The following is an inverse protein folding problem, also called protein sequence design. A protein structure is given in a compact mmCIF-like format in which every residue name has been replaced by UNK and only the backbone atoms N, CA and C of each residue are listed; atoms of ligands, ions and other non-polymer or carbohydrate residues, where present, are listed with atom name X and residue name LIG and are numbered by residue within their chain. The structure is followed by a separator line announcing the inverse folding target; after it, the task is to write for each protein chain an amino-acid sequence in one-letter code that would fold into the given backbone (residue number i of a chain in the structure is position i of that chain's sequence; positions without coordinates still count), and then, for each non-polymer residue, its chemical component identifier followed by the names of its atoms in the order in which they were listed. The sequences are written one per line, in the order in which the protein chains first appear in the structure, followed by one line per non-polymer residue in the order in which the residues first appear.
data_IF_263975808126
#
_entry.id   IF_263975808126
#
_cell.length_a   1.000
_cell.length_b   1.000
_cell.length_c   1.000
_cell.angle_alpha   90.00
_cell.angle_beta   90.00
_cell.angle_gamma   90.00
#
_symmetry.space_group_name_H-M   'P 1'
#
loop_
_entity.id
_entity.type
_entity.pdbx_description
1 polymer ?
#
# COMPACT_ATOMS: atom_id res chain seq x y z
N UNK A 1 0.68 5.65 -13.63
CA UNK A 1 -0.05 6.92 -14.79
C UNK A 1 -1.36 6.74 -15.29
N UNK A 2 -1.93 6.16 -15.16
CA UNK A 2 -3.38 6.28 -16.10
C UNK A 2 -4.65 6.06 -14.72
N UNK A 3 -3.91 5.93 -13.22
CA UNK A 3 -5.22 5.58 -12.21
C UNK A 3 -4.77 7.52 -11.54
N UNK A 4 -3.83 7.76 -11.99
CA UNK A 4 -3.22 9.30 -11.19
C UNK A 4 -4.55 10.19 -11.25
N UNK A 5 -5.30 10.59 -12.59
CA UNK A 5 -6.49 11.13 -12.74
C UNK A 5 -7.55 11.04 -12.18
N UNK A 6 -8.26 10.02 -11.66
CA UNK A 6 -8.81 9.56 -10.98
C UNK A 6 -9.16 9.67 -9.84
N UNK A 7 -7.63 9.39 -9.07
CA UNK A 7 -7.21 9.76 -7.51
C UNK A 7 -7.31 11.14 -7.36
N UNK A 8 -6.79 12.05 -8.01
CA UNK A 8 -7.20 13.19 -8.01
C UNK A 8 -8.17 14.07 -7.47
N UNK A 9 -9.31 13.73 -8.61
CA UNK A 9 -10.27 13.54 -8.23
C UNK A 9 -11.52 13.33 -7.60
N UNK A 10 -10.83 11.96 -6.74
CA UNK A 10 -11.95 11.91 -5.21
C UNK A 10 -11.14 12.11 -4.45
N UNK A 11 -9.88 13.10 -4.11
CA UNK A 11 -9.44 13.40 -3.61
C UNK A 11 -9.81 15.09 -3.16
N UNK A 12 -10.18 15.66 -4.54
CA UNK A 12 -11.09 17.07 -4.20
C UNK A 12 -12.30 17.27 -3.74
N UNK A 13 -13.04 16.04 -3.76
CA UNK A 13 -14.16 15.51 -3.80
C UNK A 13 -14.99 14.87 -2.50
N UNK A 14 -13.97 13.99 -1.91
CA UNK A 14 -14.70 13.07 -1.22
C UNK A 14 -13.57 13.10 0.56
N UNK A 15 -13.67 12.84 1.68
CA UNK A 15 -13.10 12.39 2.80
C UNK A 15 -11.57 11.74 2.51
N UNK A 16 -10.19 12.56 2.72
CA UNK A 16 -9.02 11.60 2.23
C UNK A 16 -8.94 10.11 3.41
N UNK A 17 -9.58 9.82 4.08
CA UNK A 17 -9.82 8.83 5.04
C UNK A 17 -10.66 7.51 4.25
N UNK A 18 -11.73 8.09 3.16
CA UNK A 18 -12.17 7.26 2.23
C UNK A 18 -11.23 6.97 1.44
N UNK A 19 -10.53 7.58 0.59
CA UNK A 19 -9.23 7.24 0.00
C UNK A 19 -8.33 6.43 0.16
N UNK A 20 -7.99 6.53 0.95
CA UNK A 20 -6.78 5.94 2.01
C UNK A 20 -7.96 3.97 2.12
N UNK A 21 -8.83 4.21 3.21
CA UNK A 21 -9.36 3.05 3.39
C UNK A 21 -9.56 1.96 1.94
N UNK A 22 -9.97 2.97 0.83
CA UNK A 22 -10.45 2.35 -0.50
C UNK A 22 -8.87 1.97 -0.84
N UNK A 23 -7.86 2.53 -0.89
CA UNK A 23 -6.41 2.11 -1.55
C UNK A 23 -6.12 0.34 -1.23
N UNK A 24 -6.13 0.68 0.67
CA UNK A 24 -5.57 -0.18 1.29
C UNK A 24 -6.74 -1.27 0.95
N UNK A 25 -8.43 -1.43 1.25
CA UNK A 25 -9.29 -2.36 0.18
C UNK A 25 -8.72 -2.98 -0.75
N UNK A 26 -8.73 -2.47 -1.89
CA UNK A 26 -7.67 -2.57 -2.99
C UNK A 26 -6.42 -3.50 -2.75
N UNK A 27 -5.66 -2.95 -1.99
CA UNK A 27 -4.47 -3.90 -2.16
C UNK A 27 -4.38 -5.24 -1.41
N UNK A 28 -5.42 -4.68 -0.23
CA UNK A 28 -5.77 -6.19 0.58
C UNK A 28 -6.37 -7.14 -0.38
N UNK A 29 -7.38 -6.40 -0.98
CA UNK A 29 -8.39 -7.62 -2.38
C UNK A 29 -7.15 -8.29 -3.14
N UNK A 30 -6.63 -7.84 -3.41
CA UNK A 30 -5.61 -7.90 -4.85
C UNK A 30 -4.42 -8.81 -4.15
N UNK A 31 -3.86 -8.80 -2.98
CA UNK A 31 -3.53 -9.87 -1.92
C UNK A 31 -4.17 -10.89 -2.04
N UNK A 32 -5.61 -10.91 -1.54
CA UNK A 32 -6.60 -12.13 -0.96
C UNK A 32 -6.28 -12.79 -2.45
N UNK A 33 -6.77 -12.34 -3.80
CA UNK A 33 -7.03 -12.53 -5.16
C UNK A 33 -5.77 -13.32 -5.47
N UNK A 34 -4.30 -13.14 -5.07
CA UNK A 34 -2.93 -13.64 -5.16
C UNK A 34 -2.97 -14.71 -4.61
N UNK A 35 -3.32 -14.61 -3.59
CA UNK A 35 -3.74 -15.89 -2.70
C UNK A 35 -4.53 -16.81 -2.56
N UNK A 36 -5.34 -16.33 -3.70
CA UNK A 36 -6.59 -17.52 -4.19
C UNK A 36 -5.61 -18.05 -5.57
N UNK A 37 -4.63 -18.10 -6.09
CA UNK A 37 -4.07 -18.04 -7.17
C UNK A 37 -3.16 -20.33 -7.09
N UNK A 38 -4.10 -20.77 -8.18
CA UNK A 38 -4.07 -21.75 -8.21
C UNK A 38 -2.60 -22.53 -8.44
N UNK A 39 -1.82 -23.86 -7.77
CA UNK A 39 -0.62 -24.39 -7.83
C UNK A 39 0.01 -24.73 -9.24
N UNK A 40 -1.22 -24.70 -10.29
CA UNK A 40 -1.09 -24.89 -11.34
C UNK A 40 -1.79 -24.15 -12.52
N UNK A 41 -1.46 -22.87 -11.64
CA UNK A 41 -2.14 -21.42 -12.53
C UNK A 41 -1.48 -20.83 -13.91
N UNK A 42 -1.99 -20.36 -14.50
CA UNK A 42 -0.87 -19.52 -16.05
C UNK A 42 -0.95 -18.32 -15.52
N UNK A 43 0.35 -17.84 -15.74
CA UNK A 43 0.78 -16.26 -15.56
C UNK A 43 -0.33 -15.22 -16.11
N UNK A 44 -0.48 -15.28 -16.84
CA UNK A 44 -1.67 -14.24 -17.71
C UNK A 44 -3.04 -13.95 -16.76
N UNK A 45 -3.24 -15.35 -16.54
CA UNK A 45 -4.50 -15.36 -15.90
C UNK A 45 -4.98 -15.30 -14.47
N UNK A 46 -3.76 -15.48 -13.66
CA UNK A 46 -4.09 -15.56 -12.54
C UNK A 46 -3.44 -15.24 -11.71
N UNK A 47 -2.00 -14.05 -12.29
CA UNK A 47 -1.18 -13.52 -11.67
C UNK A 47 -1.01 -11.77 -12.32
N UNK A 48 -1.19 -11.63 -13.05
CA UNK A 48 -1.14 -10.73 -14.14
C UNK A 48 -2.30 -9.62 -13.78
N UNK A 49 -3.42 -9.83 -13.35
CA UNK A 49 -4.36 -9.02 -13.05
C UNK A 49 -4.49 -8.54 -11.62
N UNK A 50 -4.16 -9.73 -10.57
CA UNK A 50 -3.41 -9.50 -8.63
C UNK A 50 -2.99 -8.40 -9.06
N UNK A 51 -1.67 -8.83 -9.87
CA UNK A 51 -0.46 -7.79 -9.66
C UNK A 51 -0.36 -7.12 -9.94
N UNK A 52 -1.13 -6.18 -11.36
CA UNK A 52 -2.13 -4.78 -11.40
C UNK A 52 -3.19 -3.76 -10.71
N UNK A 53 -3.77 -4.74 -9.63
CA UNK A 53 -4.57 -4.41 -9.05
C UNK A 53 -3.98 -3.99 -7.84
N UNK A 54 -3.09 -5.10 -7.12
CA UNK A 54 -2.39 -4.79 -5.97
C UNK A 54 -0.99 -4.04 -6.22
N UNK A 55 -0.57 -3.78 -7.19
CA UNK A 55 0.79 -3.18 -7.58
C UNK A 55 0.76 -1.83 -8.03
N UNK A 56 -0.59 -2.14 -8.88
CA UNK A 56 -0.60 -0.51 -9.46
C UNK A 56 -1.81 -0.14 -8.99
N UNK A 57 -2.75 -0.38 -8.52
CA UNK A 57 -3.72 0.68 -7.84
C UNK A 57 -3.73 0.93 -6.23
N UNK A 58 -3.48 -0.45 -5.92
CA UNK A 58 -3.59 -0.30 -3.91
C UNK A 58 -2.89 0.33 -3.90
N UNK A 59 -1.34 0.47 -4.20
CA UNK A 59 0.21 1.34 -3.98
C UNK A 59 -0.23 3.06 -3.86
N UNK A 60 -0.38 3.30 -5.19
CA UNK A 60 -0.98 4.67 -5.80
C UNK A 60 -2.18 5.25 -4.84
N UNK A 61 -2.97 4.53 -4.71
CA UNK A 61 -4.00 5.03 -3.54
C UNK A 61 -3.59 5.58 -2.21
N UNK A 62 -2.71 4.47 -1.90
CA UNK A 62 -2.55 4.03 -0.42
C UNK A 62 -0.77 5.53 -0.42
N UNK A 63 -0.06 5.50 -1.21
CA UNK A 63 1.11 6.17 -1.01
C UNK A 63 1.20 7.29 -1.05
N UNK A 64 0.02 7.94 -2.33
CA UNK A 64 0.39 9.63 -2.67
C UNK A 64 -0.39 10.21 -1.77
N UNK A 65 -1.41 9.91 -1.10
CA UNK A 65 -2.54 10.65 0.23
C UNK A 65 -1.24 10.53 1.36
N UNK A 66 -0.94 9.79 1.79
CA UNK A 66 0.58 9.53 2.95
C UNK A 66 1.57 10.55 2.86
N UNK A 67 1.94 10.65 1.80
CA UNK A 67 3.52 11.63 1.42
C UNK A 67 2.63 12.52 1.02
N UNK A 68 1.81 13.37 0.80
CA UNK A 68 0.75 14.86 0.97
C UNK A 68 0.84 14.82 2.52
N UNK A 69 0.08 14.29 3.08
CA UNK A 69 -0.28 14.40 4.39
C UNK A 69 1.12 14.66 5.39
N UNK A 70 2.12 14.08 5.05
CA UNK A 70 2.94 13.69 5.82
C UNK A 70 4.56 14.76 5.86
N UNK A 71 3.68 15.85 4.68
CA UNK A 71 4.70 16.79 4.21
C UNK A 71 3.91 18.03 4.23
N UNK A 72 2.71 18.33 4.33
CA UNK A 72 1.92 19.43 4.78
C UNK A 72 1.32 20.15 5.93
N UNK A 73 1.70 21.25 5.81
CA UNK A 73 2.04 22.50 6.89
C UNK A 73 3.27 22.87 7.76
N UNK A 74 4.21 21.76 7.01
CA UNK A 74 5.76 21.77 7.74
C UNK A 74 6.61 23.41 7.59
N UNK A 75 6.80 23.77 8.14
CA UNK A 75 7.87 25.32 7.61
C UNK A 75 8.84 24.17 7.21
N UNK A 76 9.70 25.58 5.96
CA UNK A 76 10.52 25.75 4.86
C UNK A 76 11.78 25.18 5.66
N UNK A 77 12.10 25.32 6.87
CA UNK A 77 13.18 24.84 7.64
C UNK A 77 13.47 23.79 8.24
N UNK A 78 12.06 23.12 8.35
CA UNK A 78 11.73 21.67 8.83
C UNK A 78 11.41 20.81 7.74
N UNK A 79 11.26 21.13 6.74
CA UNK A 79 10.65 20.34 5.58
C UNK A 79 12.06 19.06 5.67
N UNK A 80 13.18 19.50 5.60
CA UNK A 80 14.31 18.44 5.28
C UNK A 80 14.38 17.34 6.44
N UNK A 81 13.61 17.76 7.98
CA UNK A 81 13.57 16.78 8.87
C UNK A 81 12.57 15.71 8.45
N UNK A 82 11.21 16.34 8.42
CA UNK A 82 9.94 15.83 7.79
C UNK A 82 10.14 14.43 7.37
N UNK A 83 10.86 15.16 5.48
CA UNK A 83 11.11 14.22 4.30
C UNK A 83 12.11 12.96 5.09
N UNK A 84 13.31 13.01 5.68
CA UNK A 84 14.17 12.08 6.09
C UNK A 84 13.31 11.18 7.36
N UNK A 85 12.41 11.90 8.24
CA UNK A 85 11.46 11.12 8.86
C UNK A 85 10.46 9.65 8.63
N UNK A 86 9.95 10.61 7.58
CA UNK A 86 8.90 10.03 6.84
C UNK A 86 10.00 8.77 5.57
N UNK A 87 11.28 9.01 5.11
CA UNK A 87 11.39 8.22 4.72
C UNK A 87 12.34 7.21 5.08
N UNK A 88 12.56 7.68 6.23
CA UNK A 88 13.29 6.16 7.49
C UNK A 88 12.03 5.43 7.46
N UNK A 89 10.85 5.83 8.12
CA UNK A 89 9.84 5.23 8.27
C UNK A 89 9.36 4.32 7.76
N UNK A 90 9.18 5.01 6.24
CA UNK A 90 8.57 3.53 5.12
C UNK A 90 9.63 2.90 5.04
N UNK A 91 11.07 3.02 4.97
CA UNK A 91 12.26 1.79 4.77
C UNK A 91 12.01 0.81 5.67
N UNK A 92 11.80 1.28 7.32
CA UNK A 92 11.61 0.53 8.12
C UNK A 92 10.55 -0.31 8.60
N UNK A 93 9.35 0.49 8.09
CA UNK A 93 7.73 -1.02 7.70
C UNK A 93 8.15 -1.48 6.55
N UNK A 94 8.84 -1.15 5.10
CA UNK A 94 9.03 -2.15 4.69
C UNK A 94 10.15 -3.32 5.14
N UNK A 95 11.14 -2.80 5.50
CA UNK A 95 11.97 -3.57 6.35
C UNK A 95 10.97 -4.92 7.55
N UNK A 96 10.52 -4.46 8.31
CA UNK A 96 9.39 -4.92 8.77
C UNK A 96 8.52 -5.92 8.50
N UNK A 97 7.87 -5.41 7.52
CA UNK A 97 6.86 -5.80 6.37
C UNK A 97 7.69 -7.32 5.63
N UNK A 98 8.76 -7.37 5.13
CA UNK A 98 9.64 -8.31 4.45
C UNK A 98 10.05 -9.02 5.16
N UNK A 99 10.75 -8.64 6.62
CA UNK A 99 11.34 -9.80 7.65
C UNK A 99 10.19 -10.62 7.98
N UNK A 100 8.87 -9.84 8.30
CA UNK A 100 7.61 -10.89 8.83
C UNK A 100 6.90 -12.13 7.85
N UNK A 101 6.95 -11.50 6.49
CA UNK A 101 6.71 -12.13 5.43
C UNK A 101 7.60 -13.82 5.34
N UNK A 102 8.70 -13.06 5.27
CA UNK A 102 10.03 -14.59 4.91
C UNK A 102 10.10 -15.03 6.25
N UNK A 103 9.68 -14.76 7.07
CA UNK A 103 9.76 -15.65 8.23
C UNK A 103 8.43 -16.97 8.54
N UNK A 104 7.82 -15.99 8.19
CA UNK A 104 6.47 -16.78 8.02
C UNK A 104 6.30 -18.06 6.93
N UNK A 105 6.62 -17.33 6.00
CA UNK A 105 6.90 -18.16 5.06
C UNK A 105 8.20 -19.44 4.90
N UNK A 106 9.33 -18.77 5.75
CA UNK A 106 10.04 -20.09 5.96
C UNK A 106 9.47 -21.00 7.38
N UNK A 107 9.00 -20.61 8.12
CA UNK A 107 8.70 -21.30 9.36
C UNK A 107 7.44 -22.63 9.03
N UNK A 108 6.15 -21.90 8.13
CA UNK A 108 5.27 -23.17 7.41
C UNK A 108 6.17 -24.27 6.34
N UNK A 109 6.83 -23.89 5.81
CA UNK A 109 7.85 -24.25 4.57
C UNK A 109 8.37 -25.25 5.22
N UNK A 110 8.87 -25.27 6.32
CA UNK A 110 9.86 -26.05 7.09
C UNK A 110 8.60 -27.31 8.28
N UNK A 111 7.57 -26.43 8.42
CA UNK A 111 6.59 -27.40 9.04
C UNK A 111 5.85 -28.91 8.17
N UNK A 112 5.79 -28.36 7.25
CA UNK A 112 5.31 -28.71 5.80
C UNK A 112 6.22 -30.08 5.63
N UNK A 113 7.34 -29.42 5.28
CA UNK A 113 8.53 -30.11 5.19
C UNK A 113 9.08 -31.12 5.83
N UNK A 114 8.81 -31.25 7.47
CA UNK A 114 8.67 -32.46 8.59
C UNK A 114 7.77 -32.84 8.28
N UNK A 115 6.70 -32.38 8.20
CA UNK A 115 5.03 -33.46 8.08
C UNK A 115 4.96 -34.16 6.69
N UNK A 116 6.09 -34.05 5.73
CA UNK A 116 6.42 -35.33 4.67
C UNK A 116 5.63 -34.90 3.06
N UNK A 117 4.93 -33.55 3.38
CA UNK A 117 5.00 -32.75 1.70
C UNK A 117 6.22 -32.72 0.82
N UNK A 118 5.83 -32.42 -0.08
CA UNK A 118 6.74 -32.68 -1.25
C UNK A 118 6.84 -31.00 -1.10
N UNK A 119 8.60 -30.74 -1.16
CA UNK A 119 9.15 -29.62 -1.14
C UNK A 119 8.50 -28.29 -1.84
N UNK A 120 7.78 -28.54 -3.85
CA UNK A 120 7.24 -28.31 -3.85
C UNK A 120 5.55 -27.83 -3.46
N UNK A 121 5.19 -28.46 -2.78
CA UNK A 121 3.87 -28.01 -2.14
C UNK A 121 4.40 -27.35 -0.75
N UNK A 122 5.18 -28.11 -0.22
CA UNK A 122 5.63 -27.16 0.90
C UNK A 122 6.14 -25.85 0.57
N UNK A 123 6.44 -25.86 -0.51
CA UNK A 123 7.19 -23.95 -0.65
C UNK A 123 5.99 -22.91 -1.24
N UNK A 124 4.22 -23.73 -2.01
CA UNK A 124 3.53 -22.80 -2.40
C UNK A 124 2.86 -22.73 -1.01
N UNK A 125 2.94 -23.65 -0.06
CA UNK A 125 2.08 -23.27 1.23
C UNK A 125 2.88 -22.32 1.89
N UNK A 126 4.20 -22.08 1.99
CA UNK A 126 4.32 -21.14 2.69
C UNK A 126 4.63 -19.57 2.08
N UNK A 127 4.52 -20.10 0.61
CA UNK A 127 3.92 -18.79 0.29
C UNK A 127 2.44 -17.97 0.28
N UNK A 128 1.58 -19.72 0.30
CA UNK A 128 0.51 -18.94 0.35
C UNK A 128 -0.10 -18.13 1.99
N UNK A 129 0.66 -19.60 3.40
CA UNK A 129 0.52 -18.53 4.32
C UNK A 129 0.88 -17.07 4.51
N UNK A 130 2.16 -16.76 3.87
CA UNK A 130 2.61 -15.49 3.98
C UNK A 130 2.08 -14.14 3.12
N UNK A 131 1.04 -14.87 2.22
CA UNK A 131 0.24 -13.90 1.49
C UNK A 131 -0.96 -13.60 2.14
N UNK A 132 -1.44 -14.62 2.58
CA UNK A 132 -2.71 -14.31 3.84
C UNK A 132 -2.16 -13.62 4.95
N UNK A 133 -1.29 -13.42 5.62
CA UNK A 133 -0.99 -12.92 6.54
C UNK A 133 -0.33 -11.31 6.30
N UNK A 134 -0.11 -11.09 4.90
CA UNK A 134 0.57 -9.65 4.10
C UNK A 134 -1.24 -8.77 4.37
N UNK A 135 -2.06 -9.65 3.29
CA UNK A 135 -3.82 -9.32 3.72
C UNK A 135 -4.04 -8.85 4.76
N UNK A 136 -3.74 -9.62 5.68
CA UNK A 136 -4.37 -9.45 7.11
C UNK A 136 -3.78 -7.79 7.51
N UNK A 137 -2.36 -7.75 7.46
CA UNK A 137 -1.64 -6.83 8.22
C UNK A 137 -2.02 -5.24 7.19
N UNK A 138 -1.96 -5.72 5.79
CA UNK A 138 -3.00 -4.87 5.34
C UNK A 138 -4.18 -4.50 5.57
N UNK A 139 -5.51 -5.11 5.45
CA UNK A 139 -6.75 -4.83 6.00
C UNK A 139 -6.94 -4.40 7.54
N UNK A 140 -5.74 -4.65 8.73
CA UNK A 140 -5.75 -3.89 9.77
C UNK A 140 -5.69 -2.69 9.48
N UNK A 141 -4.52 -1.97 8.34
CA UNK A 141 -4.40 -0.65 8.09
C UNK A 141 -5.83 -0.18 7.89
N UNK A 142 -7.23 -0.30 7.75
CA UNK A 142 -8.23 0.16 7.53
C UNK A 142 -8.54 0.90 8.80
N UNK A 143 -8.58 -0.41 9.96
CA UNK A 143 -9.42 0.44 11.04
C UNK A 143 -8.23 1.98 11.95
N UNK A 144 -6.37 0.97 11.51
CA UNK A 144 -5.58 2.15 11.79
C UNK A 144 -5.76 3.78 11.37
N UNK A 145 -6.05 3.82 10.06
CA UNK A 145 -6.90 4.84 9.17
C UNK A 145 -7.59 5.53 9.86
N UNK A 146 -8.96 5.12 10.30
CA UNK A 146 -10.17 5.17 10.85
C UNK A 146 -9.48 6.02 12.30
N UNK A 147 -8.46 5.18 12.79
CA UNK A 147 -8.31 5.83 14.41
C UNK A 147 -7.62 6.71 14.46
N UNK A 148 -6.55 6.57 13.54
CA UNK A 148 -5.28 7.71 13.62
C UNK A 148 -5.10 8.70 12.62
N UNK A 149 -5.83 8.72 11.57
CA UNK A 149 -6.19 10.26 11.23
C UNK A 149 -6.99 10.90 11.08
N UNK A 150 -6.89 12.15 11.80
CA UNK A 150 -7.71 13.18 11.78
C UNK A 150 -7.93 13.90 10.38
N UNK A 151 -9.30 14.20 10.13
CA UNK A 151 -9.84 14.83 9.04
C UNK A 151 -9.08 15.86 8.78
N UNK A 152 -9.32 16.98 9.28
CA UNK A 152 -8.83 18.37 9.59
C UNK A 152 -7.47 18.71 8.70
N UNK A 153 -6.56 17.90 9.54
CA UNK A 153 -5.01 17.52 9.33
C UNK A 153 -4.77 17.51 7.83
N UNK A 154 -5.69 16.48 7.01
CA UNK A 154 -5.75 15.82 5.41
C UNK A 154 -6.30 17.37 4.70
N UNK A 155 -7.31 17.86 4.81
CA UNK A 155 -7.89 18.97 4.33
C UNK A 155 -7.10 19.93 3.95
N UNK A 156 -6.31 20.28 5.34
CA UNK A 156 -5.51 21.55 4.84
C UNK A 156 -4.54 20.94 3.98
N UNK A 157 -3.81 19.70 4.04
CA UNK A 157 -2.62 18.80 3.23
C UNK A 157 -2.51 18.93 1.33
N UNK A 158 -4.28 18.60 1.24
CA UNK A 158 -4.53 18.39 -0.15
C UNK A 158 -5.13 19.92 -0.40
N UNK A 159 -5.22 20.69 0.46
CA UNK A 159 -5.23 22.65 -0.08
C UNK A 159 -4.08 22.90 -0.17
N UNK A 160 -3.22 23.32 0.32
CA UNK A 160 -1.58 23.05 0.29
C UNK A 160 -1.24 22.72 -0.87
N UNK A 161 -1.56 21.49 -1.38
CA UNK A 161 -0.52 20.69 -2.50
C UNK A 161 -1.26 21.29 -4.13
N UNK A 162 -2.91 21.82 -3.69
CA UNK A 162 -3.54 21.98 -4.68
C UNK A 162 -2.82 23.67 -5.25
N UNK A 163 -2.95 24.62 -3.91
CA UNK A 163 -1.76 25.59 -4.06
C UNK A 163 -0.73 25.56 -5.19
N UNK A 164 0.19 24.76 -4.38
CA UNK A 164 1.35 24.24 -4.91
C UNK A 164 1.58 24.08 -6.58
N UNK A 165 0.62 23.50 -6.95
CA UNK A 165 0.36 23.18 -8.52
C UNK A 165 -0.18 24.28 -9.56
N UNK A 166 -1.10 24.99 -8.80
CA UNK A 166 -1.60 26.47 -9.29
C UNK A 166 -0.70 26.91 -10.16
N UNK A 167 0.43 27.47 -9.74
CA UNK A 167 1.27 28.85 -9.89
C UNK A 167 2.17 28.10 -11.64
N UNK A 168 2.08 27.08 -11.49
CA UNK A 168 2.53 26.23 -13.06
C UNK A 168 1.77 25.76 -13.92
N UNK A 169 0.23 25.97 -14.03
CA UNK A 169 -0.69 26.22 -15.13
C UNK A 169 -0.94 27.20 -15.71
N UNK A 170 -0.05 28.26 -15.42
CA UNK A 170 0.11 29.43 -16.57
C UNK A 170 0.88 29.42 -17.29
N UNK A 171 -0.17 29.78 -18.50
CA UNK A 171 0.98 28.65 -19.76
C UNK A 171 2.19 29.78 -20.14
N UNK A 172 3.20 29.76 -19.95
CA UNK A 172 4.00 30.72 -20.77
C UNK A 172 3.50 30.97 -22.47
N UNK A 173 2.89 32.15 -22.34
CA UNK A 173 2.81 32.89 -23.36
C UNK A 173 3.80 33.44 -24.27
#
# INVERSE_FOLDING_TARGET
MLFAGISQMLVTKGSAKLVMASGMTVLGAGIIWTAQAPVHGHYMGDLFGPFLVAVGMGTAFTFIPISIAALAGIREDEAGLASGLNYTSTELGGALGIAIASSIAASHFNTLVHGGDTVRAALTGGFHLALWVSAAIALIGIPVTFLLVRKDEMAAAVAATSIALEPQLEPAT
#
